data_IF_597048423053
#
_entry.id   IF_597048423053
#
_cell.length_a   1.000
_cell.length_b   1.000
_cell.length_c   1.000
_cell.angle_alpha   90.00
_cell.angle_beta   90.00
_cell.angle_gamma   90.00
#
_symmetry.space_group_name_H-M   'P 1'
#
loop_
_entity.id
_entity.type
_entity.pdbx_description
1 polymer ?
#
# COMPACT_ATOMS: atom_id res chain seq x y z
N UNK A 1 21.31 51.05 43.21
CA UNK A 1 22.05 50.83 44.24
C UNK A 1 21.69 49.27 43.78
N UNK A 2 22.88 48.60 43.35
CA UNK A 2 23.36 47.74 44.70
C UNK A 2 22.57 46.52 44.44
N UNK A 3 22.37 44.78 43.79
CA UNK A 3 23.97 44.52 44.01
C UNK A 3 23.75 43.38 42.96
N UNK A 4 24.86 43.08 41.87
CA UNK A 4 25.94 42.56 41.73
C UNK A 4 25.76 40.88 43.22
N UNK A 5 26.35 39.56 41.90
CA UNK A 5 26.77 38.01 42.72
C UNK A 5 25.75 37.32 42.14
N UNK A 6 26.37 36.33 41.81
CA UNK A 6 27.26 35.44 41.69
C UNK A 6 27.56 34.62 40.47
N UNK A 7 28.47 34.49 39.85
CA UNK A 7 28.91 32.99 38.60
C UNK A 7 28.85 31.86 39.81
N UNK A 8 28.64 30.70 39.82
CA UNK A 8 29.50 29.97 39.87
C UNK A 8 29.21 29.03 38.84
N UNK A 9 30.80 28.69 38.61
CA UNK A 9 31.25 27.59 37.12
C UNK A 9 31.06 26.15 38.04
N UNK A 10 30.24 25.55 37.87
CA UNK A 10 30.70 24.07 37.10
C UNK A 10 30.93 23.30 36.71
N UNK A 11 31.82 22.98 36.18
CA UNK A 11 32.63 22.17 35.43
C UNK A 11 32.47 20.70 36.15
N UNK A 12 31.31 19.54 35.54
CA UNK A 12 31.69 18.05 35.79
C UNK A 12 31.95 17.76 34.56
N UNK A 13 33.43 17.07 34.86
CA UNK A 13 34.30 16.39 33.35
C UNK A 13 33.37 15.12 34.09
N UNK A 14 32.54 14.70 32.87
CA UNK A 14 32.40 13.14 32.81
C UNK A 14 32.69 12.63 31.32
N UNK A 15 34.01 11.95 31.67
CA UNK A 15 34.68 10.79 31.42
C UNK A 15 33.74 9.67 30.85
N UNK A 16 33.34 9.32 30.02
CA UNK A 16 32.75 8.43 29.58
C UNK A 16 33.73 7.63 28.48
N UNK A 17 33.82 6.37 29.23
CA UNK A 17 34.67 5.68 28.30
C UNK A 17 33.78 4.60 27.01
N UNK A 18 33.94 5.21 26.19
CA UNK A 18 33.64 4.03 25.36
C UNK A 18 34.52 2.60 25.17
N UNK A 19 33.74 1.93 25.53
CA UNK A 19 34.52 0.97 25.13
C UNK A 19 33.79 0.09 24.02
N UNK A 20 35.24 -0.02 22.52
CA UNK A 20 34.69 -0.97 21.45
C UNK A 20 34.73 -2.27 22.04
N UNK A 21 33.33 -3.33 21.98
CA UNK A 21 33.25 -3.90 21.98
C UNK A 21 32.99 -4.99 20.91
N UNK A 22 34.08 -5.47 20.18
CA UNK A 22 33.55 -6.00 18.58
C UNK A 22 33.10 -7.33 18.53
N UNK A 23 31.87 -7.14 18.54
CA UNK A 23 31.62 -8.48 18.88
C UNK A 23 31.83 -9.78 17.62
N UNK A 24 32.39 -10.42 17.83
CA UNK A 24 32.88 -11.62 16.22
C UNK A 24 31.08 -12.35 15.99
N UNK A 25 31.27 -12.04 15.17
CA UNK A 25 30.10 -11.97 14.06
C UNK A 25 31.40 -14.09 13.91
N UNK A 26 30.35 -15.05 14.82
CA UNK A 26 30.90 -16.63 14.32
C UNK A 26 29.89 -17.16 13.00
N UNK A 27 30.44 -17.42 11.72
CA UNK A 27 29.43 -18.22 11.36
C UNK A 27 29.58 -19.34 11.40
N UNK A 28 28.66 -19.85 11.53
CA UNK A 28 28.43 -21.47 11.68
C UNK A 28 27.33 -21.71 10.30
N UNK A 29 28.69 -22.50 9.74
CA UNK A 29 28.48 -23.43 9.10
C UNK A 29 27.55 -24.52 9.12
N UNK A 30 26.58 -24.58 8.92
CA UNK A 30 25.49 -25.63 9.22
C UNK A 30 25.74 -26.56 7.98
N UNK A 31 26.40 -27.82 8.15
CA UNK A 31 26.47 -28.40 7.25
C UNK A 31 25.46 -29.63 7.38
N UNK A 32 24.19 -29.49 5.88
CA UNK A 32 23.29 -30.47 5.27
C UNK A 32 23.78 -31.31 5.15
N UNK A 33 23.60 -32.84 6.12
CA UNK A 33 23.89 -34.27 5.63
C UNK A 33 22.28 -34.53 5.26
N UNK A 34 22.78 -35.25 3.93
CA UNK A 34 22.06 -36.21 3.13
C UNK A 34 21.13 -36.91 4.03
N UNK A 35 19.88 -37.24 3.95
CA UNK A 35 18.84 -38.15 4.18
C UNK A 35 18.39 -38.32 2.84
N UNK A 36 19.01 -39.40 2.19
CA UNK A 36 17.78 -40.24 0.93
C UNK A 36 16.82 -40.85 1.62
N UNK A 37 15.51 -40.77 0.57
CA UNK A 37 14.51 -41.65 0.14
C UNK A 37 13.53 -41.22 0.77
N UNK A 38 12.00 -40.93 0.41
CA UNK A 38 11.31 -41.94 -0.76
C UNK A 38 10.61 -40.93 -1.65
N UNK A 39 9.88 -41.60 -2.44
CA UNK A 39 9.62 -40.71 -3.94
C UNK A 39 7.89 -41.05 -3.39
N UNK A 40 7.23 -39.79 -3.34
CA UNK A 40 5.80 -40.00 -4.26
C UNK A 40 5.99 -38.49 -5.15
N UNK A 41 5.38 -38.93 -5.87
CA UNK A 41 5.24 -38.56 -7.55
C UNK A 41 3.21 -37.81 -6.98
N UNK A 42 3.22 -36.66 -6.73
CA UNK A 42 2.59 -35.56 -7.26
C UNK A 42 3.12 -35.07 -8.12
N UNK A 43 2.06 -34.73 -9.37
CA UNK A 43 2.35 -34.11 -10.63
C UNK A 43 2.27 -32.45 -10.16
N UNK A 44 2.92 -31.77 -9.86
CA UNK A 44 2.94 -30.38 -9.88
C UNK A 44 2.29 -30.20 -11.11
N UNK A 45 1.73 -29.16 -11.54
CA UNK A 45 1.20 -28.80 -13.35
C UNK A 45 2.52 -27.30 -12.73
N UNK A 46 3.16 -27.37 -13.46
CA UNK A 46 4.04 -26.38 -13.89
C UNK A 46 3.06 -25.17 -14.10
N UNK A 47 3.23 -24.33 -13.40
CA UNK A 47 2.27 -23.18 -13.65
C UNK A 47 3.55 -21.96 -14.19
N UNK A 48 3.56 -22.06 -15.20
CA UNK A 48 4.35 -21.03 -16.09
C UNK A 48 4.40 -19.39 -15.08
N UNK A 49 5.35 -19.23 -14.28
CA UNK A 49 5.25 -17.97 -13.22
C UNK A 49 5.34 -16.74 -14.85
N UNK A 50 4.15 -16.75 -14.39
CA UNK A 50 3.74 -15.33 -15.22
C UNK A 50 4.34 -14.34 -14.44
N UNK A 51 5.00 -13.52 -15.39
CA UNK A 51 6.01 -12.18 -14.62
C UNK A 51 4.50 -11.76 -13.85
N UNK A 52 4.11 -11.90 -12.21
CA UNK A 52 3.05 -11.46 -11.84
C UNK A 52 3.01 -9.75 -11.88
N UNK A 53 1.97 -9.24 -12.93
CA UNK A 53 2.07 -7.76 -12.75
C UNK A 53 1.67 -7.54 -11.09
N UNK A 54 2.09 -6.29 -10.15
CA UNK A 54 2.57 -6.81 -8.84
C UNK A 54 1.47 -5.42 -8.76
N UNK A 55 0.20 -5.95 -9.42
CA UNK A 55 -1.45 -4.82 -9.13
C UNK A 55 -2.14 -5.91 -9.17
N UNK A 56 -3.00 -5.81 -8.38
CA UNK A 56 -4.94 -6.53 -8.55
C UNK A 56 -6.00 -5.98 -8.61
N UNK A 57 -6.89 -6.54 -8.92
CA UNK A 57 -7.96 -5.76 -9.56
C UNK A 57 -8.60 -4.82 -8.00
N UNK A 58 -9.32 -3.65 -8.15
CA UNK A 58 -9.97 -3.31 -7.39
C UNK A 58 -11.11 -3.78 -6.44
N UNK A 59 -12.34 -4.54 -7.54
CA UNK A 59 -13.01 -5.19 -7.69
C UNK A 59 -13.01 -6.03 -8.41
N UNK A 60 -14.17 -7.11 -8.31
CA UNK A 60 -14.55 -8.49 -9.08
C UNK A 60 -15.55 -8.22 -9.59
N UNK A 61 -15.84 -7.64 -10.60
CA UNK A 61 -16.59 -7.19 -11.82
C UNK A 61 -16.10 -6.49 -12.95
N UNK A 62 -17.70 -6.32 -13.92
CA UNK A 62 -16.84 -5.83 -15.45
C UNK A 62 -16.97 -4.63 -15.28
N UNK A 63 -15.75 -3.88 -16.17
CA UNK A 63 -15.90 -2.82 -16.22
C UNK A 63 -17.14 -2.61 -17.42
N UNK A 64 -18.29 -1.45 -17.00
CA UNK A 64 -18.83 -0.97 -18.02
C UNK A 64 -18.61 0.32 -18.56
N UNK A 65 -17.57 1.06 -17.95
CA UNK A 65 -16.79 2.10 -19.09
C UNK A 65 -15.19 2.16 -18.70
N UNK A 66 -14.46 2.09 -20.05
CA UNK A 66 -12.96 2.30 -20.07
C UNK A 66 -12.46 3.73 -19.72
N UNK A 67 -11.31 4.25 -19.55
CA UNK A 67 -10.33 5.13 -19.75
C UNK A 67 -10.58 5.94 -21.12
N UNK A 68 -10.70 7.01 -21.34
CA UNK A 68 -10.71 7.83 -22.20
C UNK A 68 -10.59 9.40 -22.00
N UNK A 69 -9.41 9.30 -22.67
CA UNK A 69 -9.02 10.83 -22.23
C UNK A 69 -9.89 11.62 -23.51
N UNK A 70 -10.22 11.49 -24.72
CA UNK A 70 -11.44 12.23 -25.08
C UNK A 70 -12.57 12.39 -24.76
N UNK A 71 -12.93 12.12 -24.24
CA UNK A 71 -14.23 11.56 -23.15
C UNK A 71 -14.37 12.08 -21.60
N UNK A 72 -13.52 12.78 -21.41
CA UNK A 72 -12.25 13.29 -20.07
C UNK A 72 -12.75 11.97 -18.66
N UNK A 73 -12.89 10.99 -19.44
CA UNK A 73 -13.41 10.08 -18.51
C UNK A 73 -12.06 9.06 -18.16
N UNK A 74 -11.31 9.95 -16.73
CA UNK A 74 -9.91 9.44 -16.67
C UNK A 74 -9.80 7.96 -15.64
N UNK A 75 -10.77 7.12 -15.71
CA UNK A 75 -10.43 6.20 -14.75
C UNK A 75 -11.58 4.82 -15.19
N UNK A 76 -11.98 3.88 -14.46
CA UNK A 76 -12.41 2.82 -14.89
C UNK A 76 -14.04 2.97 -14.03
N UNK A 77 -15.07 2.50 -15.21
CA UNK A 77 -16.75 2.42 -14.17
C UNK A 77 -16.53 0.98 -14.41
N UNK A 78 -17.49 0.92 -13.12
CA UNK A 78 -17.40 -0.86 -13.05
C UNK A 78 -18.90 -1.32 -12.49
N UNK A 79 -19.54 -2.28 -12.99
CA UNK A 79 -20.98 -2.94 -12.95
C UNK A 79 -21.02 -3.68 -11.82
N UNK A 80 -21.06 -2.76 -10.91
CA UNK A 80 -20.88 -3.77 -8.95
C UNK A 80 -22.88 -3.61 -8.53
N UNK A 81 -23.03 -4.09 -7.86
CA UNK A 81 -23.97 -4.24 -6.90
C UNK A 81 -23.21 -3.90 -5.66
N UNK A 82 -24.62 -2.85 -4.70
CA UNK A 82 -24.05 -2.94 -3.64
C UNK A 82 -24.10 -3.78 -2.17
N UNK A 83 -22.68 -3.01 -1.79
CA UNK A 83 -21.95 -4.14 -0.73
C UNK A 83 -20.51 -4.99 -1.02
N UNK A 84 -20.65 -5.03 -2.37
CA UNK A 84 -19.38 -5.23 -2.89
C UNK A 84 -18.18 -5.10 -2.45
N UNK A 85 -16.97 -5.86 -2.17
CA UNK A 85 -15.48 -6.00 -1.54
C UNK A 85 -14.37 -4.71 -2.14
N UNK A 86 -14.21 -3.85 -1.75
CA UNK A 86 -13.65 -2.47 -2.36
C UNK A 86 -11.86 -3.23 -2.09
N UNK A 87 -10.91 -3.77 -2.75
CA UNK A 87 -9.80 -4.01 -2.66
C UNK A 87 -8.55 -2.93 -2.67
N UNK A 88 -7.88 -3.09 -2.08
CA UNK A 88 -6.06 -1.97 -2.08
C UNK A 88 -5.69 -2.87 -3.37
N UNK A 89 -5.49 -1.96 -4.86
CA UNK A 89 -4.66 -2.37 -5.76
C UNK A 89 -3.28 -3.45 -5.61
N UNK A 90 -2.31 -2.36 -4.80
CA UNK A 90 -1.10 -2.46 -4.16
C UNK A 90 -0.98 -2.49 -3.16
N UNK A 91 0.48 -2.34 -2.15
CA UNK A 91 0.39 -1.79 -0.94
C UNK A 91 0.43 -0.40 -0.87
N UNK A 92 0.34 0.51 0.09
CA UNK A 92 0.33 1.76 -0.05
C UNK A 92 -0.37 2.28 1.36
N UNK A 93 -0.31 3.47 1.40
CA UNK A 93 -0.63 4.58 2.44
C UNK A 93 -1.43 5.05 2.21
N UNK A 94 -2.91 5.18 2.15
CA UNK A 94 -4.32 5.57 2.85
C UNK A 94 -3.84 7.53 2.91
N UNK A 95 -3.66 8.14 2.37
CA UNK A 95 -3.49 9.29 2.25
C UNK A 95 -4.90 10.31 2.24
N UNK A 96 -6.02 9.69 1.82
CA UNK A 96 -7.24 10.24 2.08
C UNK A 96 -8.72 8.85 2.28
N UNK A 97 -9.31 9.31 3.14
CA UNK A 97 -10.90 8.36 3.55
C UNK A 97 -11.93 9.74 4.25
N UNK A 98 -13.13 9.71 3.53
CA UNK A 98 -13.97 10.25 3.79
C UNK A 98 -14.91 10.71 2.27
N UNK A 99 -15.82 11.78 2.81
CA UNK A 99 -16.77 12.01 1.94
C UNK A 99 -17.03 13.51 1.85
N UNK A 100 -16.13 14.09 2.41
CA UNK A 100 -15.45 15.52 1.57
C UNK A 100 -15.52 16.60 0.37
N UNK A 101 -16.00 15.39 -0.56
CA UNK A 101 -15.14 15.69 -2.10
C UNK A 101 -17.11 15.25 -2.47
N UNK A 102 -18.34 15.92 -2.49
CA UNK A 102 -19.70 15.78 -2.63
C UNK A 102 -19.56 14.71 -3.84
N UNK A 103 -19.27 15.11 -5.11
CA UNK A 103 -19.28 14.80 -6.44
C UNK A 103 -18.83 13.38 -6.59
N UNK A 104 -17.91 12.42 -6.03
CA UNK A 104 -17.61 11.73 -5.76
C UNK A 104 -17.62 10.85 -4.57
N UNK A 105 -18.71 10.80 -4.05
CA UNK A 105 -18.96 10.15 -2.50
C UNK A 105 -17.87 9.36 -1.78
N UNK A 106 -18.38 8.82 -1.22
CA UNK A 106 -17.42 8.48 -0.39
C UNK A 106 -15.90 7.75 -0.90
N UNK A 107 -14.72 8.46 -0.87
CA UNK A 107 -13.56 7.96 -1.59
C UNK A 107 -13.01 7.46 -0.86
N UNK A 108 -11.96 7.26 -1.06
CA UNK A 108 -10.24 6.32 -0.65
C UNK A 108 -9.26 7.03 -1.76
N UNK A 109 -8.64 7.42 -1.31
CA UNK A 109 -6.75 7.45 -1.93
C UNK A 109 -5.81 6.80 -1.18
N UNK A 110 -5.19 6.05 -1.90
CA UNK A 110 -3.88 4.94 -1.66
C UNK A 110 -2.77 5.82 -2.36
N UNK A 111 -1.71 6.37 -1.73
CA UNK A 111 -0.22 6.75 -2.43
C UNK A 111 0.51 5.51 -2.40
N UNK A 112 0.89 5.18 -3.53
CA UNK A 112 1.84 3.74 -3.47
C UNK A 112 3.11 4.49 -3.77
N UNK A 113 4.08 3.13 -3.84
CA UNK A 113 5.67 3.43 -3.83
C UNK A 113 5.94 4.21 -6.08
N UNK A 114 6.98 4.60 -5.83
CA UNK A 114 7.08 5.20 -7.03
C UNK A 114 6.24 6.10 -7.70
N UNK A 115 5.55 7.13 -6.74
CA UNK A 115 4.62 8.24 -7.35
C UNK A 115 3.17 7.44 -7.91
N UNK A 116 3.08 6.41 -7.62
CA UNK A 116 1.59 6.04 -8.04
C UNK A 116 0.84 6.52 -6.93
N UNK A 117 -0.34 6.78 -7.42
CA UNK A 117 -2.01 6.61 -6.60
C UNK A 117 -2.89 6.06 -7.52
N UNK A 118 -4.31 5.07 -6.30
CA UNK A 118 -4.91 4.65 -6.66
C UNK A 118 -5.70 5.53 -6.10
N UNK A 119 -7.19 5.52 -6.58
CA UNK A 119 -8.53 6.42 -6.27
C UNK A 119 -9.91 5.68 -6.11
N UNK A 120 -10.53 5.58 -4.91
CA UNK A 120 -11.78 4.66 -5.23
C UNK A 120 -13.04 5.06 -5.01
N UNK A 121 -13.71 5.75 -5.61
CA UNK A 121 -14.83 6.64 -5.54
C UNK A 121 -16.12 5.69 -5.65
N UNK A 122 -17.15 6.01 -5.16
CA UNK A 122 -18.93 5.88 -4.60
C UNK A 122 -19.21 4.46 -4.21
N UNK A 123 -17.94 4.65 -2.66
CA UNK A 123 -18.47 3.49 -1.70
C UNK A 123 -19.80 4.29 -0.79
N UNK A 124 -19.76 2.93 -0.45
CA UNK A 124 -21.12 3.01 0.59
C UNK A 124 -20.26 3.08 2.04
N UNK A 125 -19.22 2.35 2.39
CA UNK A 125 -18.94 1.88 3.40
C UNK A 125 -16.77 2.22 3.22
N UNK A 126 -16.18 2.77 4.00
CA UNK A 126 -14.81 2.88 3.99
C UNK A 126 -14.97 2.28 5.44
N UNK A 127 -13.72 1.10 5.05
CA UNK A 127 -13.56 0.45 6.48
C UNK A 127 -11.67 0.79 6.85
N UNK A 128 -11.03 1.87 5.98
CA UNK A 128 -9.49 2.39 6.86
C UNK A 128 -9.87 4.28 6.73
N UNK A 129 -8.49 4.35 7.43
CA UNK A 129 -8.93 5.73 7.61
C UNK A 129 -7.33 5.98 7.27
N UNK A 130 -7.21 7.35 6.68
CA UNK A 130 -6.25 8.22 6.52
C UNK A 130 -5.08 7.65 7.58
N UNK A 131 -3.92 7.91 7.13
CA UNK A 131 -2.31 7.14 7.56
C UNK A 131 -2.49 5.64 7.43
N UNK A 132 -3.60 4.94 7.57
CA UNK A 132 -3.24 3.06 7.27
C UNK A 132 -2.51 3.03 6.64
N UNK A 133 -1.77 1.62 6.93
CA UNK A 133 -0.79 1.12 5.46
C UNK A 133 -1.22 0.14 5.70
N UNK A 134 -1.85 -0.41 4.06
CA UNK A 134 -2.49 -1.32 3.59
C UNK A 134 -1.72 -2.39 2.47
N UNK A 135 -2.23 -3.31 2.77
CA UNK A 135 -1.29 -4.37 1.93
C UNK A 135 -2.16 -4.68 0.41
N UNK A 136 -1.14 -4.98 -0.24
CA UNK A 136 -1.83 -5.82 -1.60
C UNK A 136 -2.99 -6.41 -1.69
N UNK A 137 -4.56 -6.58 -1.70
CA UNK A 137 -5.52 -7.32 -2.15
C UNK A 137 -6.63 -6.94 -0.53
N UNK A 138 -5.84 -6.09 0.48
CA UNK A 138 -6.55 -5.76 1.61
C UNK A 138 -7.91 -5.31 1.56
N UNK A 139 -8.47 -5.41 2.06
CA UNK A 139 -10.53 -4.60 1.81
C UNK A 139 -10.42 -3.28 2.28
N UNK A 140 -10.85 -2.64 1.70
CA UNK A 140 -10.71 -0.81 2.18
C UNK A 140 -11.91 -0.28 2.36
N UNK A 141 -12.93 -1.05 1.57
CA UNK A 141 -14.44 0.15 1.32
C UNK A 141 -14.97 -1.21 1.01
N UNK A 142 -16.55 -0.90 1.39
CA UNK A 142 -17.55 -1.39 0.18
C UNK A 142 -18.46 -0.86 -0.37
N UNK A 143 -18.72 -1.26 -1.88
CA UNK A 143 -19.36 -0.40 -2.69
C UNK A 143 -20.98 -0.03 -2.56
N UNK A 144 -21.31 1.04 -3.09
CA UNK A 144 -22.76 1.92 -2.59
C UNK A 144 -23.43 1.04 -4.07
N UNK A 145 -24.71 1.30 -4.60
CA UNK A 145 -25.75 0.97 -5.48
C UNK A 145 -25.10 1.95 -6.72
N UNK A 146 -24.54 3.07 -6.25
CA UNK A 146 -23.84 3.62 -7.03
C UNK A 146 -22.52 2.78 -8.49
N UNK A 147 -22.89 3.03 -9.57
CA UNK A 147 -21.21 2.75 -10.58
C UNK A 147 -19.84 2.80 -9.78
N UNK A 148 -19.30 1.88 -9.23
CA UNK A 148 -17.75 2.11 -8.57
C UNK A 148 -17.24 2.60 -9.34
N UNK A 149 -16.17 3.71 -9.48
CA UNK A 149 -15.81 4.36 -10.14
C UNK A 149 -14.12 4.32 -9.59
N UNK A 150 -13.04 3.98 -10.77
CA UNK A 150 -11.55 3.32 -9.99
C UNK A 150 -10.90 4.27 -10.65
N UNK A 151 -9.68 4.78 -10.04
CA UNK A 151 -8.62 5.96 -11.08
C UNK A 151 -7.16 5.17 -10.46
N UNK A 152 -6.79 5.73 -11.29
CA UNK A 152 -5.20 5.22 -11.33
C UNK A 152 -4.64 7.14 -11.75
N UNK A 153 -3.06 7.47 -10.86
CA UNK A 153 -2.36 8.38 -10.97
C UNK A 153 -1.08 8.23 -11.07
N UNK A 154 -0.36 8.57 -11.87
CA UNK A 154 1.43 8.54 -12.15
C UNK A 154 1.74 10.04 -11.72
N UNK A 155 1.99 10.48 -10.63
CA UNK A 155 2.49 11.52 -9.54
C UNK A 155 1.05 12.25 -9.87
N UNK A 156 1.11 13.41 -10.64
CA UNK A 156 -0.40 13.99 -10.81
C UNK A 156 -1.16 13.76 -11.75
N UNK A 157 -0.67 12.92 -12.82
CA UNK A 157 -0.98 13.28 -13.98
C UNK A 157 -2.19 11.28 -13.99
N UNK A 158 -3.27 11.59 -14.73
CA UNK A 158 -4.13 10.12 -14.40
C UNK A 158 -3.46 9.50 -15.56
N UNK A 159 -3.97 8.10 -15.88
CA UNK A 159 -3.05 7.10 -16.31
C UNK A 159 -4.21 5.87 -16.56
N UNK A 160 -4.08 5.18 -17.47
CA UNK A 160 -5.27 4.22 -18.00
C UNK A 160 -4.96 2.67 -16.94
N UNK A 161 -6.02 2.85 -16.43
CA UNK A 161 -5.65 1.26 -15.44
C UNK A 161 -5.18 0.64 -15.93
N UNK A 162 -5.92 -0.20 -17.15
CA UNK A 162 -5.86 -1.14 -17.94
C UNK A 162 -4.82 -1.58 -18.87
N UNK A 163 -3.63 -0.78 -18.06
CA UNK A 163 -2.30 -0.81 -18.91
C UNK A 163 -1.26 -1.57 -17.45
N UNK A 164 -2.11 -2.15 -16.15
CA UNK A 164 -1.67 -2.52 -15.20
C UNK A 164 -2.10 -3.42 -14.54
N UNK A 165 -3.77 -3.47 -14.73
CA UNK A 165 -4.60 -4.22 -13.91
C UNK A 165 -4.28 -5.82 -14.87
#
# INVERSE_FOLDING_TARGET
MHTKLLTLLLLIFLSGCFTNDAGQVTVVEKSFNKIESEQQQTKSKTSKSNVSNNWSLPIDSTVLKNYSEKDNHFGLTYNNSAGQEVRAIRKGEVVYSGDKMTSYGKMIIIKHAYGFYSIYNQNQELLVSEGDIIEKGGLIALTSDKPFYFEMKKYEEPINPLKYL
#
